data_IF_314819182395
#
_entry.id   IF_314819182395
#
_cell.length_a   1.000
_cell.length_b   1.000
_cell.length_c   1.000
_cell.angle_alpha   90.00
_cell.angle_beta   90.00
_cell.angle_gamma   90.00
#
_symmetry.space_group_name_H-M   'P 1'
#
loop_
_entity.id
_entity.type
_entity.pdbx_description
1 polymer ?
#
# COMPACT_ATOMS: atom_id res chain seq x y z
N UNK A 1 -1.72 -13.77 -6.46
CA UNK A 1 -2.21 -13.54 -7.78
C UNK A 1 -3.51 -13.91 -8.35
N UNK A 2 -4.28 -15.62 -7.77
CA UNK A 2 -5.63 -15.67 -8.10
C UNK A 2 -6.67 -14.97 -7.61
N UNK A 3 -6.74 -14.07 -6.72
CA UNK A 3 -7.57 -13.23 -5.98
C UNK A 3 -7.98 -12.14 -6.78
N UNK A 4 -7.37 -11.45 -7.52
CA UNK A 4 -8.24 -10.51 -8.13
C UNK A 4 -8.47 -10.95 -9.80
N UNK A 5 -8.08 -12.11 -10.31
CA UNK A 5 -9.06 -12.91 -11.54
C UNK A 5 -10.22 -13.24 -10.97
N UNK A 6 -10.42 -13.24 -9.88
CA UNK A 6 -12.15 -13.49 -8.89
C UNK A 6 -12.37 -12.91 -9.04
N UNK A 7 -12.02 -11.14 -8.98
CA UNK A 7 -12.99 -10.04 -8.52
C UNK A 7 -13.47 -9.52 -10.12
N UNK A 8 -12.46 -9.92 -11.57
CA UNK A 8 -12.82 -9.70 -12.47
C UNK A 8 -13.75 -11.07 -13.32
N UNK A 9 -13.87 -11.83 -12.91
CA UNK A 9 -14.39 -13.42 -12.79
C UNK A 9 -16.18 -13.03 -12.30
N UNK A 10 -16.21 -12.63 -10.96
CA UNK A 10 -17.60 -12.25 -10.08
C UNK A 10 -18.08 -11.14 -10.64
N UNK A 11 -17.05 -10.01 -11.40
CA UNK A 11 -18.11 -8.97 -11.85
C UNK A 11 -18.18 -8.70 -13.30
N UNK A 12 -17.19 -9.77 -14.40
CA UNK A 12 -17.50 -9.77 -15.21
C UNK A 12 -16.41 -7.92 -15.75
N UNK A 13 -15.97 -7.08 -15.13
CA UNK A 13 -15.31 -5.81 -15.51
C UNK A 13 -13.71 -5.95 -15.26
N UNK A 14 -12.89 -5.35 -15.30
CA UNK A 14 -11.90 -5.29 -15.18
C UNK A 14 -11.55 -4.32 -13.90
N UNK A 15 -10.69 -4.91 -13.58
CA UNK A 15 -10.27 -4.51 -12.09
C UNK A 15 -9.72 -3.04 -11.86
N UNK A 16 -8.99 -2.85 -12.86
CA UNK A 16 -8.79 -1.01 -12.60
C UNK A 16 -9.92 0.06 -12.93
N UNK A 17 -10.69 -0.51 -13.59
CA UNK A 17 -11.95 0.28 -13.32
C UNK A 17 -13.17 0.05 -12.00
N UNK A 18 -12.58 -1.25 -11.73
CA UNK A 18 -13.52 -1.50 -10.39
C UNK A 18 -13.18 -0.50 -9.59
N UNK A 19 -11.42 -0.37 -9.42
CA UNK A 19 -10.75 0.35 -8.59
C UNK A 19 -11.02 1.41 -8.50
N UNK A 20 -10.77 2.01 -9.50
CA UNK A 20 -11.25 3.75 -9.79
C UNK A 20 -12.55 4.01 -9.12
N UNK A 21 -14.01 3.43 -9.29
CA UNK A 21 -15.12 3.39 -9.15
C UNK A 21 -15.43 3.68 -8.01
N UNK A 22 -14.90 2.17 -7.50
CA UNK A 22 -15.31 2.21 -6.22
C UNK A 22 -14.31 2.68 -5.00
N UNK A 23 -13.39 2.91 -5.44
CA UNK A 23 -12.49 3.43 -4.03
C UNK A 23 -11.66 4.69 -4.34
N UNK A 24 -11.21 4.64 -5.64
CA UNK A 24 -10.20 6.08 -6.03
C UNK A 24 -10.99 6.85 -6.31
N UNK A 25 -11.98 7.00 -6.99
CA UNK A 25 -12.96 8.14 -7.12
C UNK A 25 -13.77 8.91 -5.74
N UNK A 26 -14.60 7.94 -5.31
CA UNK A 26 -14.91 8.66 -4.29
C UNK A 26 -14.23 8.93 -2.91
N UNK A 27 -13.01 8.56 -2.97
CA UNK A 27 -11.49 9.05 -2.23
C UNK A 27 -11.02 10.41 -2.91
N UNK A 28 -11.39 10.16 -3.91
CA UNK A 28 -10.92 11.82 -4.66
C UNK A 28 -9.28 11.52 -5.22
N UNK A 29 -8.85 10.23 -4.96
CA UNK A 29 -7.32 9.89 -5.44
C UNK A 29 -7.16 9.40 -7.06
N UNK A 30 -7.66 10.16 -7.63
CA UNK A 30 -7.24 10.22 -9.08
C UNK A 30 -6.06 10.54 -9.86
N UNK A 31 -5.44 10.44 -8.77
CA UNK A 31 -3.78 10.77 -9.33
C UNK A 31 -2.82 8.78 -9.03
N UNK A 32 -3.66 8.01 -8.44
CA UNK A 32 -3.02 6.96 -8.43
C UNK A 32 -3.71 6.19 -9.77
N UNK A 33 -2.16 5.34 -9.96
CA UNK A 33 -2.59 5.16 -11.43
C UNK A 33 -1.57 3.94 -11.69
N UNK A 34 -1.96 2.81 -12.51
CA UNK A 34 -1.26 1.66 -12.47
C UNK A 34 -0.21 1.63 -13.17
N UNK A 35 0.77 0.83 -12.56
CA UNK A 35 2.52 0.16 -12.79
C UNK A 35 1.79 -0.70 -13.83
N UNK A 36 1.24 -0.76 -14.85
CA UNK A 36 1.21 -1.38 -16.10
C UNK A 36 1.92 -1.81 -17.09
N UNK A 37 3.29 -1.05 -16.52
CA UNK A 37 4.15 -0.68 -18.35
C UNK A 37 5.66 -0.23 -17.62
N UNK A 38 6.28 -0.52 -18.63
CA UNK A 38 7.79 0.08 -18.01
C UNK A 38 8.08 1.48 -18.23
N UNK A 39 7.12 2.61 -18.85
CA UNK A 39 7.34 3.51 -19.19
C UNK A 39 6.31 4.56 -18.17
N UNK A 40 6.65 4.76 -16.99
CA UNK A 40 5.90 5.23 -16.05
C UNK A 40 6.02 7.06 -16.06
N UNK A 41 5.17 7.57 -16.67
CA UNK A 41 5.32 9.28 -16.66
C UNK A 41 5.54 9.65 -14.94
N UNK A 42 6.08 10.64 -14.84
CA UNK A 42 6.33 11.26 -13.43
C UNK A 42 6.67 10.32 -11.95
N UNK A 43 7.25 9.40 -12.61
CA UNK A 43 7.93 8.36 -11.25
C UNK A 43 9.04 9.05 -10.72
N UNK A 44 9.57 9.04 -9.64
CA UNK A 44 10.79 9.49 -9.22
C UNK A 44 11.62 8.23 -9.63
N UNK A 45 13.10 8.80 -9.26
CA UNK A 45 14.09 7.57 -10.14
C UNK A 45 14.66 6.74 -8.71
N UNK A 46 13.54 5.08 -8.85
CA UNK A 46 14.05 4.37 -7.80
C UNK A 46 15.88 4.24 -8.27
N UNK A 47 16.25 3.77 -6.92
CA UNK A 47 17.73 3.12 -7.09
C UNK A 47 17.43 1.75 -6.30
N UNK A 48 18.09 0.28 -7.23
CA UNK A 48 18.32 -0.55 -6.91
C UNK A 48 19.75 -0.99 -6.78
N UNK A 49 20.30 -1.59 -5.74
CA UNK A 49 21.57 -1.95 -5.15
C UNK A 49 22.50 -0.88 -5.81
N UNK A 50 22.39 0.23 -5.50
CA UNK A 50 23.19 1.63 -5.93
C UNK A 50 23.18 2.05 -7.00
N UNK A 51 22.34 1.32 -8.15
CA UNK A 51 22.16 2.06 -9.37
C UNK A 51 20.65 2.71 -9.86
N UNK A 52 20.31 3.42 -10.66
CA UNK A 52 19.27 3.94 -10.91
C UNK A 52 18.51 2.49 -11.95
N UNK A 53 17.20 2.22 -11.54
CA UNK A 53 16.15 1.88 -11.83
C UNK A 53 15.64 2.28 -13.02
N UNK A 54 15.80 3.27 -13.65
CA UNK A 54 15.52 4.09 -15.02
C UNK A 54 17.09 3.60 -16.03
N UNK A 55 16.88 3.33 -17.55
CA UNK A 55 17.26 3.29 -18.43
C UNK A 55 17.27 4.45 -18.73
N UNK A 56 18.19 5.22 -19.85
CA UNK A 56 18.32 6.64 -20.76
C UNK A 56 17.02 7.24 -21.40
N UNK A 57 16.59 5.69 -21.81
CA UNK A 57 14.99 6.36 -22.67
C UNK A 57 13.93 5.96 -21.39
N UNK A 58 13.94 5.88 -20.23
CA UNK A 58 13.18 6.51 -19.04
C UNK A 58 12.30 5.32 -19.02
N UNK A 59 12.58 4.09 -19.70
CA UNK A 59 11.96 2.48 -19.18
C UNK A 59 12.57 2.21 -17.65
N UNK A 60 11.98 1.60 -16.50
CA UNK A 60 12.48 1.07 -15.90
C UNK A 60 13.20 -0.30 -16.17
N UNK A 61 14.24 -0.75 -15.51
CA UNK A 61 15.25 -1.68 -15.55
C UNK A 61 14.21 -3.08 -15.37
N UNK A 62 13.33 -3.08 -13.98
CA UNK A 62 12.41 -3.89 -13.60
C UNK A 62 11.23 -3.39 -14.08
N UNK A 63 10.38 -3.98 -14.93
CA UNK A 63 9.09 -3.97 -15.24
C UNK A 63 7.77 -4.29 -14.34
N UNK A 64 7.44 -3.27 -13.93
CA UNK A 64 5.99 -3.52 -12.78
C UNK A 64 4.70 -4.42 -13.16
N UNK A 65 4.71 -4.14 -14.68
CA UNK A 65 3.52 -4.62 -15.02
C UNK A 65 3.16 -6.04 -14.50
N UNK A 66 3.92 -6.65 -14.05
CA UNK A 66 4.28 -8.11 -13.96
C UNK A 66 3.32 -8.20 -12.01
N UNK A 67 3.15 -6.86 -11.30
CA UNK A 67 2.82 -7.06 -10.08
C UNK A 67 1.30 -7.15 -10.45
N UNK A 68 0.76 -6.23 -10.92
CA UNK A 68 -0.91 -6.25 -11.17
C UNK A 68 -1.47 -5.64 -10.49
N UNK A 69 -2.25 -6.67 -9.67
CA UNK A 69 -3.00 -6.39 -7.93
C UNK A 69 -1.60 -6.40 -6.96
N UNK A 70 -0.82 -7.24 -6.96
CA UNK A 70 0.28 -7.28 -5.96
C UNK A 70 0.74 -5.97 -5.46
N UNK A 71 1.23 -5.16 -6.25
CA UNK A 71 1.78 -4.02 -5.78
C UNK A 71 1.99 -3.01 -7.33
N UNK A 72 0.87 -3.28 -8.03
CA UNK A 72 1.38 -2.38 -9.35
C UNK A 72 0.24 -1.08 -9.23
N UNK A 73 0.72 -0.64 -8.62
CA UNK A 73 0.02 0.90 -8.16
C UNK A 73 1.30 1.92 -7.77
N UNK A 74 1.22 2.86 -8.70
CA UNK A 74 1.91 4.22 -8.51
C UNK A 74 1.27 4.84 -7.43
N UNK A 75 1.42 5.16 -6.38
CA UNK A 75 1.24 5.98 -5.23
C UNK A 75 2.16 7.22 -4.67
N UNK A 76 1.53 8.22 -3.90
CA UNK A 76 2.44 9.32 -2.62
C UNK A 76 1.95 8.88 -1.34
N UNK A 77 3.09 9.29 -0.20
CA UNK A 77 2.65 9.12 1.08
C UNK A 77 1.44 9.19 1.59
N UNK A 78 1.07 11.03 0.55
CA UNK A 78 -0.36 11.55 0.86
C UNK A 78 -1.53 10.68 0.79
N UNK A 79 -1.40 9.93 -0.87
CA UNK A 79 -2.49 9.10 -0.94
C UNK A 79 -2.63 7.80 -0.63
N UNK A 80 -1.47 7.28 0.08
CA UNK A 80 -1.60 6.24 1.33
C UNK A 80 -2.27 6.56 2.67
N UNK A 81 -1.95 7.89 2.96
CA UNK A 81 -2.25 8.43 4.05
C UNK A 81 -3.85 8.54 4.36
N UNK A 82 -4.12 9.15 2.78
CA UNK A 82 -6.07 9.53 2.83
C UNK A 82 -6.61 7.91 2.55
N UNK A 83 -5.68 7.15 2.32
CA UNK A 83 -6.89 6.05 1.64
C UNK A 83 -6.65 4.85 3.04
N UNK A 84 -5.42 4.89 4.02
CA UNK A 84 -5.61 3.99 4.91
C UNK A 84 -6.84 4.61 6.01
N UNK A 85 -6.40 6.01 6.25
CA UNK A 85 -7.40 7.15 7.11
C UNK A 85 -8.98 6.57 6.90
N UNK A 86 -9.30 6.37 5.40
CA UNK A 86 -10.83 6.13 4.93
C UNK A 86 -10.80 4.69 5.39
N UNK A 87 -10.29 3.94 5.29
CA UNK A 87 -10.55 2.76 5.50
C UNK A 87 -10.98 2.90 7.22
N UNK A 88 -9.94 2.84 8.03
CA UNK A 88 -10.00 2.87 9.47
C UNK A 88 -11.61 3.83 9.95
N UNK A 89 -11.91 4.91 8.99
CA UNK A 89 -13.18 5.49 8.81
C UNK A 89 -14.36 5.01 8.45
N UNK A 90 -14.34 3.86 8.07
CA UNK A 90 -15.01 2.75 7.09
C UNK A 90 -16.11 3.27 5.62
N UNK A 91 -14.96 4.25 5.32
CA UNK A 91 -15.56 4.63 4.10
C UNK A 91 -15.60 3.72 1.97
N UNK A 92 -14.44 3.05 2.71
CA UNK A 92 -14.47 1.81 1.72
C UNK A 92 -15.02 0.41 1.86
N UNK A 93 -14.57 0.20 2.76
CA UNK A 93 -15.33 -1.57 3.36
C UNK A 93 -16.58 -0.85 4.49
N UNK A 94 -17.22 -1.41 4.16
CA UNK A 94 -18.37 -1.41 5.56
C UNK A 94 -17.73 -1.52 7.16
N UNK A 95 -18.44 -0.95 7.92
CA UNK A 95 -17.20 -1.14 9.26
C UNK A 95 -17.42 -2.71 9.45
N UNK A 96 -18.11 -3.77 9.69
CA UNK A 96 -18.11 -5.00 9.83
C UNK A 96 -17.07 -5.70 9.13
N UNK A 97 -17.19 -5.40 7.01
CA UNK A 97 -16.00 -5.95 6.84
C UNK A 97 -14.13 -5.32 6.96
N UNK A 98 -14.33 -4.32 7.75
CA UNK A 98 -13.98 -3.19 8.74
C UNK A 98 -13.15 -4.61 9.21
N UNK A 99 -13.61 -4.38 9.87
CA UNK A 99 -13.35 -5.31 11.57
C UNK A 99 -12.82 -7.14 10.61
N UNK A 100 -13.34 -7.87 10.11
CA UNK A 100 -13.10 -8.82 9.74
C UNK A 100 -11.62 -8.37 8.59
N UNK A 101 -11.13 -7.64 8.65
CA UNK A 101 -10.26 -7.20 7.85
C UNK A 101 -9.06 -7.22 9.34
N UNK A 102 -9.84 -7.06 10.16
CA UNK A 102 -8.83 -6.58 11.39
C UNK A 102 -8.73 -7.94 12.33
N UNK A 103 -9.41 -8.57 12.02
CA UNK A 103 -9.49 -9.80 13.24
C UNK A 103 -9.14 -10.67 12.95
N UNK A 104 -8.60 -11.14 11.56
CA UNK A 104 -7.35 -12.42 11.53
C UNK A 104 -8.35 -13.66 11.40
N UNK A 105 -8.25 -14.24 10.25
CA UNK A 105 -8.70 -16.22 10.07
C UNK A 105 -7.35 -16.49 10.92
N UNK A 106 -6.15 -16.42 11.08
CA UNK A 106 -5.22 -17.41 11.40
C UNK A 106 -3.73 -16.57 12.33
N UNK A 107 -3.54 -16.58 13.18
CA UNK A 107 -2.63 -16.15 14.10
C UNK A 107 -1.68 -17.01 14.43
N UNK A 108 -0.31 -16.73 14.80
CA UNK A 108 0.72 -17.60 14.73
C UNK A 108 0.33 -17.47 16.67
N UNK A 109 0.96 -18.88 17.21
CA UNK A 109 0.38 -18.51 18.99
C UNK A 109 1.25 -18.02 19.52
N UNK A 110 1.26 -16.52 20.34
CA UNK A 110 1.80 -16.38 20.93
C UNK A 110 2.21 -14.68 20.52
N UNK A 111 2.04 -14.53 18.93
CA UNK A 111 2.72 -13.38 18.23
C UNK A 111 1.63 -12.23 18.46
N UNK A 112 2.37 -11.16 19.07
CA UNK A 112 0.88 -9.84 18.62
C UNK A 112 0.55 -9.39 17.87
N UNK A 113 1.44 -9.95 16.85
CA UNK A 113 0.89 -9.20 15.47
C UNK A 113 0.42 -10.12 14.28
N UNK A 114 -0.06 -9.83 13.11
CA UNK A 114 -0.88 -11.33 12.29
C UNK A 114 -1.25 -10.40 10.86
N UNK A 115 -1.14 -11.27 9.78
CA UNK A 115 -1.83 -10.58 8.61
C UNK A 115 -2.94 -11.65 8.14
N UNK A 116 -3.81 -10.59 8.06
CA UNK A 116 -5.48 -10.93 7.48
C UNK A 116 -5.63 -9.90 6.04
N UNK A 117 -6.24 -10.18 5.10
CA UNK A 117 -7.23 -9.69 4.21
C UNK A 117 -6.48 -8.45 3.65
N UNK A 118 -4.89 -8.07 3.67
CA UNK A 118 -4.37 -7.52 3.00
C UNK A 118 -3.46 -6.04 3.70
N UNK A 119 -3.92 -6.52 4.90
CA UNK A 119 -3.00 -5.88 6.23
C UNK A 119 -2.09 -6.45 7.08
N UNK A 120 -1.12 -5.82 7.59
CA UNK A 120 -0.22 -6.55 8.65
C UNK A 120 -1.18 -5.52 10.03
N UNK A 121 -1.80 -5.88 11.11
CA UNK A 121 -2.19 -5.89 12.28
C UNK A 121 -1.06 -6.03 13.30
N UNK A 122 -0.92 -5.02 13.71
CA UNK A 122 0.14 -5.17 14.94
C UNK A 122 -0.68 -4.56 16.16
N UNK A 123 -0.82 -5.73 17.05
CA UNK A 123 -1.27 -5.86 18.74
C UNK A 123 -0.86 -5.13 19.45
N UNK A 124 0.42 -4.88 19.08
CA UNK A 124 1.77 -4.41 20.22
C UNK A 124 1.73 -2.64 20.25
N UNK A 125 0.99 -2.01 19.21
CA UNK A 125 0.89 -0.66 18.45
C UNK A 125 -0.57 -0.34 18.68
N UNK A 126 -1.26 -1.39 18.84
CA UNK A 126 -2.67 -1.21 18.26
C UNK A 126 -3.19 -0.53 16.86
N UNK A 127 -2.67 -1.11 15.39
CA UNK A 127 -2.35 -0.31 14.55
C UNK A 127 -2.46 -0.68 13.32
N UNK A 128 -2.45 -0.97 12.15
CA UNK A 128 -2.73 -1.68 11.03
C UNK A 128 -2.17 -1.06 10.05
N UNK A 129 -1.09 -1.49 9.27
CA UNK A 129 -0.76 -1.21 7.99
C UNK A 129 -0.36 -2.07 6.56
N UNK A 130 1.04 -1.55 5.74
CA UNK A 130 1.38 -2.57 4.77
C UNK A 130 2.67 -1.95 4.42
N UNK A 131 3.47 -2.94 4.20
CA UNK A 131 4.96 -2.22 3.38
C UNK A 131 4.92 -2.67 1.87
N UNK A 132 5.66 -1.96 1.02
CA UNK A 132 6.10 -2.17 -0.05
C UNK A 132 7.76 -2.50 -0.61
N UNK A 133 7.59 -3.60 -1.79
CA UNK A 133 8.96 -3.38 -1.80
C UNK A 133 8.95 -3.78 -3.42
N UNK A 134 9.87 -2.80 -4.08
CA UNK A 134 9.69 -3.14 -5.54
C UNK A 134 11.33 -2.72 -5.68
N UNK A 135 12.07 -3.44 -6.75
CA UNK A 135 13.48 -2.91 -6.96
C UNK A 135 13.98 -1.26 -7.20
N UNK A 136 14.26 -1.04 -6.31
CA UNK A 136 14.23 1.00 -6.11
C UNK A 136 13.38 1.99 -5.30
N UNK A 137 12.52 0.87 -4.71
CA UNK A 137 11.25 1.77 -3.92
C UNK A 137 11.01 0.79 -2.94
N UNK A 138 10.75 1.41 -1.72
CA UNK A 138 10.43 1.14 -0.35
C UNK A 138 9.45 1.85 0.44
N UNK A 139 7.97 1.34 0.77
CA UNK A 139 6.92 2.28 0.97
C UNK A 139 6.57 0.74 2.51
N UNK A 140 6.16 2.25 3.62
CA UNK A 140 5.86 1.85 4.45
C UNK A 140 4.30 2.62 5.02
N UNK A 141 3.33 2.02 5.65
CA UNK A 141 2.53 2.85 6.01
C UNK A 141 1.48 2.22 7.04
N UNK A 142 1.16 2.90 8.24
CA UNK A 142 0.34 2.43 9.49
C UNK A 142 -0.83 3.35 9.92
N UNK A 143 -1.86 3.07 10.02
CA UNK A 143 -2.59 3.61 10.86
C UNK A 143 -2.90 3.38 12.23
N UNK A 144 -2.56 4.39 12.86
CA UNK A 144 -2.52 4.10 14.60
C UNK A 144 -4.18 4.07 15.23
N UNK A 145 -4.87 3.04 15.51
CA UNK A 145 -6.42 2.88 15.81
C UNK A 145 -6.21 4.14 16.88
N UNK A 146 -5.62 3.88 18.14
CA UNK A 146 -5.83 4.78 19.27
C UNK A 146 -5.98 5.95 18.93
N UNK A 147 -5.30 6.26 18.28
CA UNK A 147 -4.40 7.72 18.00
C UNK A 147 -5.09 8.55 16.77
N UNK A 148 -6.26 7.74 16.17
CA UNK A 148 -7.09 7.96 14.48
C UNK A 148 -5.44 8.86 13.51
N UNK A 149 -4.11 9.03 13.61
CA UNK A 149 -3.32 9.12 12.83
C UNK A 149 -3.06 7.90 11.89
N UNK A 150 -2.80 8.38 10.61
CA UNK A 150 -1.78 7.58 9.38
C UNK A 150 -0.38 7.89 9.25
N UNK A 151 0.35 7.26 9.16
CA UNK A 151 1.71 7.67 8.94
C UNK A 151 2.47 6.80 7.42
N UNK A 152 2.77 7.64 6.65
CA UNK A 152 3.41 6.59 5.61
C UNK A 152 4.47 7.23 4.99
N UNK A 153 5.56 6.72 4.58
CA UNK A 153 6.82 6.56 4.53
C UNK A 153 6.96 6.00 3.13
N UNK A 154 7.81 6.64 2.02
CA UNK A 154 8.65 6.21 0.83
C UNK A 154 9.82 6.45 0.82
N UNK A 155 10.35 5.66 0.34
CA UNK A 155 12.04 5.84 -0.20
C UNK A 155 12.14 5.32 -1.90
N UNK A 156 13.12 6.24 -2.18
CA UNK A 156 13.07 5.79 -3.86
C UNK A 156 14.24 4.62 -3.96
N UNK A 157 14.56 4.08 -2.93
CA UNK A 157 15.84 3.33 -3.21
C UNK A 157 15.30 1.51 -1.79
N UNK A 158 15.58 0.34 -2.40
CA UNK A 158 15.32 -0.94 -1.59
C UNK A 158 16.41 -1.48 -0.68
N UNK A 159 17.20 -0.16 -0.45
CA UNK A 159 18.19 -0.12 0.61
C UNK A 159 16.88 -0.61 2.00
N UNK A 160 18.14 -1.33 2.60
CA UNK A 160 17.12 -1.27 4.10
C UNK A 160 17.54 -0.10 4.92
N UNK A 161 15.99 0.82 4.92
CA UNK A 161 15.93 1.27 5.70
C UNK A 161 15.25 0.93 7.28
N UNK A 162 14.91 1.65 8.10
CA UNK A 162 14.43 1.53 9.52
C UNK A 162 12.81 2.36 9.55
N UNK A 163 12.43 2.18 8.59
CA UNK A 163 10.87 2.54 7.99
C UNK A 163 10.05 3.28 9.51
N UNK A 164 9.96 2.20 10.09
CA UNK A 164 9.46 1.77 11.23
C UNK A 164 9.93 2.97 12.47
N UNK A 165 11.19 2.76 12.60
CA UNK A 165 11.74 3.73 13.38
C UNK A 165 11.21 5.37 12.92
N UNK A 166 11.24 5.64 11.69
CA UNK A 166 10.69 6.81 11.63
C UNK A 166 9.23 7.11 11.38
N UNK A 167 8.65 5.94 11.20
CA UNK A 167 7.36 5.94 11.47
C UNK A 167 6.44 6.44 13.14
N UNK A 168 6.98 5.93 13.99
CA UNK A 168 7.00 5.88 15.18
C UNK A 168 7.64 7.57 15.39
N UNK A 169 8.35 8.06 15.08
CA UNK A 169 9.42 9.06 15.54
C UNK A 169 8.41 10.32 14.79
N UNK A 170 7.67 9.94 13.68
CA UNK A 170 6.64 10.98 13.03
C UNK A 170 5.50 10.98 14.04
N UNK A 171 5.15 9.77 13.93
CA UNK A 171 3.72 9.83 15.16
C UNK A 171 3.79 10.16 16.68
N UNK A 172 4.85 10.37 16.83
CA UNK A 172 5.56 10.89 18.28
C UNK A 172 4.96 12.73 17.95
N UNK A 173 5.71 12.94 16.99
CA UNK A 173 5.55 14.40 16.72
C UNK A 173 3.89 15.27 16.21
N UNK A 174 3.17 14.65 16.91
CA UNK A 174 1.63 14.33 16.47
C UNK A 174 0.57 14.04 17.33
N UNK A 175 1.28 14.14 18.78
CA UNK A 175 0.94 14.34 20.43
C UNK A 175 0.89 15.84 20.27
#
# INVERSE_FOLDING_TARGET
>A
MWFCRLIEAASGREYFDLLQERVLGPLKLSDVRPADRSIIPRIATGYHRGGPNLRDDGRMKFDPSSEWTGGGLVTTPTMLVRFYAALAEGRVPQPESFRQMLEGGWRDPGATSHYDLGVFVDGGRNAFGHGGMWPGYRTDVTHFLDRGITVAVQTNTDQSIDTEYLMDRIAALME
#
